data_IF_147579471028
#
_entry.id   IF_147579471028
#
_cell.length_a   1.000
_cell.length_b   1.000
_cell.length_c   1.000
_cell.angle_alpha   90.00
_cell.angle_beta   90.00
_cell.angle_gamma   90.00
#
_symmetry.space_group_name_H-M   'P 1'
#
loop_
_entity.id
_entity.type
_entity.pdbx_description
1 polymer ?
#
# COMPACT_ATOMS: atom_id res chain seq x y z
N UNK A 1 -3.61 -17.66 -16.98
CA UNK A 1 -2.55 -16.82 -16.31
C UNK A 1 -3.17 -15.10 -16.39
N UNK A 2 -3.31 -14.29 -15.67
CA UNK A 2 -4.12 -13.18 -15.50
C UNK A 2 -3.12 -12.16 -16.44
N UNK A 3 -3.37 -12.02 -17.97
CA UNK A 3 -3.03 -10.73 -18.45
C UNK A 3 -2.45 -9.56 -18.22
N UNK A 4 -1.29 -9.10 -18.42
CA UNK A 4 -1.49 -7.60 -17.92
C UNK A 4 -1.82 -6.47 -18.65
N UNK A 5 -2.39 -5.91 -18.24
CA UNK A 5 -2.87 -4.72 -19.25
C UNK A 5 -1.99 -3.68 -19.32
N UNK A 6 -1.05 -3.35 -20.51
CA UNK A 6 -0.17 -2.27 -20.47
C UNK A 6 -0.70 -1.00 -20.00
N UNK A 7 -1.91 -0.51 -19.83
CA UNK A 7 -1.74 0.92 -19.29
C UNK A 7 -2.10 0.74 -17.74
N UNK A 8 -2.09 -0.41 -17.06
CA UNK A 8 -2.01 -0.59 -15.65
C UNK A 8 -1.03 -1.10 -15.34
N UNK A 9 0.22 -1.07 -15.07
CA UNK A 9 1.11 -1.98 -15.08
C UNK A 9 1.27 -2.65 -13.69
N UNK A 10 0.86 -1.77 -13.04
CA UNK A 10 0.64 -1.92 -11.08
C UNK A 10 -0.37 -3.14 -10.78
N UNK A 11 -1.08 -3.69 -11.66
CA UNK A 11 -2.74 -4.20 -11.68
C UNK A 11 -1.88 -5.96 -11.75
N UNK A 12 -0.78 -6.39 -11.97
CA UNK A 12 -0.63 -7.90 -11.70
C UNK A 12 -1.14 -7.92 -10.39
N UNK A 13 -1.69 -9.23 -10.74
CA UNK A 13 -2.18 -10.11 -9.75
C UNK A 13 -1.14 -10.47 -8.85
N UNK A 14 -0.82 -10.25 -7.78
CA UNK A 14 -0.01 -10.84 -7.25
C UNK A 14 -0.43 -11.27 -5.77
N UNK A 15 0.03 -12.46 -5.08
CA UNK A 15 -0.58 -12.79 -4.06
C UNK A 15 0.41 -11.95 -3.05
N UNK A 16 1.05 -11.14 -3.02
CA UNK A 16 1.74 -10.52 -2.32
C UNK A 16 2.04 -9.18 -2.40
N UNK A 17 2.08 -8.41 -1.14
CA UNK A 17 1.36 -7.32 -0.44
C UNK A 17 3.06 -5.95 -0.97
N UNK A 18 4.09 -6.75 -1.46
CA UNK A 18 5.40 -6.59 -1.26
C UNK A 18 5.61 -4.94 -2.39
N UNK A 19 4.48 -4.85 -3.36
CA UNK A 19 4.67 -3.84 -4.65
C UNK A 19 3.63 -2.74 -3.64
N UNK A 20 2.96 -2.89 -2.94
CA UNK A 20 1.90 -1.55 -2.13
C UNK A 20 2.92 -1.39 -0.79
N UNK A 21 3.46 -2.24 -0.55
CA UNK A 21 4.82 -1.93 0.80
C UNK A 21 5.61 -1.14 0.25
N UNK A 22 6.35 -1.29 -0.59
CA UNK A 22 7.31 -0.89 -1.20
C UNK A 22 6.92 0.76 -1.76
N UNK A 23 6.09 0.71 -2.65
CA UNK A 23 5.53 2.45 -2.53
C UNK A 23 4.75 3.20 -1.67
N UNK A 24 4.60 2.28 -0.40
CA UNK A 24 3.74 2.96 0.76
C UNK A 24 4.99 3.70 1.52
N UNK A 25 6.20 2.70 1.80
CA UNK A 25 7.44 3.45 2.14
C UNK A 25 8.26 4.37 1.62
N UNK A 26 8.30 4.03 0.27
CA UNK A 26 8.64 5.41 -0.53
C UNK A 26 8.15 6.85 -0.35
N UNK A 27 6.73 6.66 -0.46
CA UNK A 27 6.07 7.96 -0.72
C UNK A 27 5.83 8.18 0.99
N UNK A 28 6.00 7.54 2.20
CA UNK A 28 6.40 8.32 3.56
C UNK A 28 7.77 8.61 3.13
N UNK A 29 8.78 7.78 2.88
CA UNK A 29 10.03 8.99 2.95
C UNK A 29 10.15 10.31 2.77
N UNK A 30 9.01 10.37 1.30
CA UNK A 30 8.95 11.53 0.66
C UNK A 30 8.37 12.85 1.44
N UNK A 31 7.40 12.49 2.48
CA UNK A 31 6.83 13.55 3.90
C UNK A 31 7.70 14.14 4.10
N UNK A 32 7.30 15.38 4.75
CA UNK A 32 7.32 16.24 5.89
C UNK A 32 7.92 15.74 6.92
N UNK A 33 6.98 14.83 7.30
CA UNK A 33 6.88 14.02 8.69
C UNK A 33 8.40 12.70 8.67
N UNK A 34 8.41 12.70 7.29
CA UNK A 34 9.58 11.76 7.64
C UNK A 34 10.98 12.33 7.71
N UNK A 35 10.92 13.81 6.89
CA UNK A 35 12.11 14.79 6.88
C UNK A 35 12.24 15.19 8.12
N UNK A 36 11.24 15.31 9.42
CA UNK A 36 11.70 15.92 10.27
C UNK A 36 12.99 15.18 11.70
N UNK A 37 13.96 16.51 12.06
CA UNK A 37 14.64 15.78 13.05
C UNK A 37 14.06 15.24 14.27
N UNK A 38 13.51 13.70 14.53
CA UNK A 38 13.07 13.30 15.91
C UNK A 38 11.64 12.88 15.18
N UNK A 39 11.58 12.46 14.16
CA UNK A 39 10.25 11.57 13.94
C UNK A 39 10.97 10.21 13.65
N UNK A 40 10.30 9.28 13.82
CA UNK A 40 10.33 7.56 13.43
C UNK A 40 9.27 7.64 12.69
N UNK A 41 9.66 6.51 11.98
CA UNK A 41 8.86 6.13 10.80
C UNK A 41 7.27 5.60 10.98
N UNK A 42 7.40 4.70 12.19
CA UNK A 42 6.55 4.51 12.88
C UNK A 42 5.37 5.97 13.34
N UNK A 43 6.03 7.16 13.89
CA UNK A 43 5.45 8.16 14.01
C UNK A 43 4.31 8.70 13.13
N UNK A 44 5.48 9.03 11.76
CA UNK A 44 4.78 9.17 10.70
C UNK A 44 3.28 8.46 10.47
N UNK A 45 3.20 6.90 10.20
CA UNK A 45 2.59 6.17 9.65
C UNK A 45 1.54 6.50 10.70
N UNK A 46 1.59 6.83 11.94
CA UNK A 46 0.55 7.23 12.99
C UNK A 46 -0.08 8.59 12.52
N UNK A 47 0.78 9.45 12.11
CA UNK A 47 0.26 10.71 11.64
C UNK A 47 -0.98 11.19 10.62
N UNK A 48 -2.03 11.87 11.56
CA UNK A 48 -3.09 11.80 9.78
C UNK A 48 -3.29 13.24 9.23
N UNK A 49 -2.04 13.90 10.42
CA UNK A 49 -2.29 16.00 9.57
C UNK A 49 -1.87 15.71 7.83
N UNK A 50 -2.62 16.02 7.48
CA UNK A 50 -2.48 15.78 5.88
C UNK A 50 -1.38 17.28 5.21
N UNK A 51 -1.05 18.17 5.85
CA UNK A 51 -0.16 19.54 5.30
C UNK A 51 1.46 18.53 5.67
N UNK A 52 1.77 17.41 6.53
CA UNK A 52 2.74 16.60 7.05
C UNK A 52 2.69 15.67 5.89
N UNK A 53 1.81 15.17 5.41
CA UNK A 53 1.63 13.54 4.69
C UNK A 53 0.48 13.56 3.88
N UNK A 54 1.07 13.44 2.88
CA UNK A 54 0.09 13.32 1.58
C UNK A 54 -0.79 12.13 1.38
N UNK A 55 -2.56 12.75 1.09
CA UNK A 55 -3.38 11.95 0.93
C UNK A 55 -2.79 10.45 0.56
N UNK A 56 -1.87 10.28 -0.96
CA UNK A 56 -1.90 9.37 -1.26
C UNK A 56 -0.94 8.05 -0.58
N UNK A 57 -0.28 8.24 0.15
CA UNK A 57 0.27 8.13 1.25
C UNK A 57 -0.70 7.05 2.25
N UNK A 58 -1.99 7.90 2.58
CA UNK A 58 -2.66 7.12 3.70
C UNK A 58 -3.44 6.35 2.51
N UNK A 59 -3.79 6.71 1.41
CA UNK A 59 -4.76 5.88 0.75
C UNK A 59 -3.53 4.34 0.89
N UNK A 60 -2.15 4.42 0.05
CA UNK A 60 -1.35 3.32 0.10
C UNK A 60 -1.47 2.39 1.59
N UNK A 61 -1.16 3.45 2.90
CA UNK A 61 -1.87 2.38 4.14
C UNK A 61 -2.83 1.62 4.23
N UNK A 62 -3.90 2.31 3.39
CA UNK A 62 -5.27 1.90 3.72
C UNK A 62 -5.38 0.13 2.48
N UNK A 63 -4.53 0.60 1.80
CA UNK A 63 -4.52 -0.36 0.44
C UNK A 63 -3.59 -1.91 0.95
N UNK A 64 -2.36 -1.15 2.04
CA UNK A 64 -1.41 -2.25 2.10
C UNK A 64 -2.72 -3.29 3.44
N UNK A 65 -3.10 -2.46 4.22
CA UNK A 65 -3.87 -3.63 5.11
C UNK A 65 -4.91 -4.11 4.72
N UNK A 66 -5.42 -3.94 3.56
CA UNK A 66 -6.80 -4.40 2.54
C UNK A 66 -6.16 -5.45 2.26
N UNK A 67 -4.65 -5.41 1.37
CA UNK A 67 -4.18 -6.60 1.07
C UNK A 67 -3.57 -7.42 1.63
N UNK A 68 -2.98 -7.14 3.69
CA UNK A 68 -2.70 -8.32 3.97
C UNK A 68 -4.10 -8.60 4.55
N UNK A 69 -5.01 -8.15 4.73
CA UNK A 69 -6.50 -9.06 5.13
C UNK A 69 -6.66 -9.85 3.84
N UNK A 70 -6.94 -9.64 2.67
CA UNK A 70 -7.01 -10.53 1.63
C UNK A 70 -5.98 -11.66 1.55
N UNK A 71 -4.51 -11.43 2.36
CA UNK A 71 -3.72 -12.81 2.27
C UNK A 71 -4.50 -13.65 3.19
N UNK A 72 -4.96 -13.56 4.18
CA UNK A 72 -5.40 -14.09 5.41
C UNK A 72 -6.64 -14.62 5.24
N UNK A 73 -7.74 -14.55 4.10
CA UNK A 73 -9.24 -14.77 3.81
C UNK A 73 -8.78 -15.51 2.82
N UNK A 74 -8.90 -17.00 3.54
CA UNK A 74 -9.39 -18.17 2.99
C UNK A 74 -10.12 -18.41 1.92
N UNK A 75 -11.24 -18.01 1.81
CA UNK A 75 -11.88 -17.51 0.63
C UNK A 75 -11.28 -17.09 -1.20
N UNK A 76 -10.15 -16.52 -0.21
CA UNK A 76 -9.60 -15.55 -1.73
C UNK A 76 -8.37 -16.40 -2.02
N UNK A 77 -7.84 -17.23 -1.44
CA UNK A 77 -6.90 -18.36 -1.43
C UNK A 77 -7.95 -19.18 -2.79
N UNK A 78 -8.77 -19.64 -2.49
CA UNK A 78 -9.51 -20.64 -3.30
C UNK A 78 -10.17 -20.06 -4.23
N UNK A 79 -10.84 -19.12 -4.54
CA UNK A 79 -11.17 -18.51 -5.59
C UNK A 79 -10.75 -17.44 -6.33
N UNK A 80 -9.66 -16.86 -5.68
CA UNK A 80 -8.65 -15.76 -6.04
C UNK A 80 -9.32 -14.52 -5.63
N UNK A 81 -8.85 -13.42 -5.33
CA UNK A 81 -8.98 -12.45 -4.92
C UNK A 81 -9.61 -11.58 -5.96
N UNK A 82 -11.44 -10.99 -6.07
CA UNK A 82 -12.21 -10.40 -6.83
C UNK A 82 -11.85 -9.10 -7.34
N UNK A 83 -11.28 -8.32 -6.05
CA UNK A 83 -10.26 -7.01 -6.40
C UNK A 83 -9.17 -7.00 -7.61
N UNK A 84 -8.76 -8.32 -7.66
CA UNK A 84 -7.55 -8.31 -8.29
C UNK A 84 -7.97 -8.27 -10.26
N UNK A 85 -9.24 -8.07 -10.48
CA UNK A 85 -9.80 -8.59 -11.75
C UNK A 85 -9.52 -6.97 -12.82
#
# INVERSE_FOLDING_TARGET
MLHVNKDTPHRKASNSCKQILNDMIACYQNTICYKKTNTTFEDCLHNQDLREIDENCIILKKAYAQCRRNLLNGNYKLKGNPLSR
#
